data_IF_357949025190
#
_entry.id   IF_357949025190
#
_cell.length_a   1.000
_cell.length_b   1.000
_cell.length_c   1.000
_cell.angle_alpha   90.00
_cell.angle_beta   90.00
_cell.angle_gamma   90.00
#
_symmetry.space_group_name_H-M   'P 1'
#
loop_
_entity.id
_entity.type
_entity.pdbx_description
1 polymer ?
#
# COMPACT_ATOMS: atom_id res chain seq x y z
N UNK A 1 -4.34 1.82 3.88
CA UNK A 1 -3.03 1.38 4.73
C UNK A 1 -2.49 0.02 5.00
N UNK A 2 -2.88 -0.53 3.51
CA UNK A 2 -1.87 -2.25 3.03
C UNK A 2 -0.26 -1.74 2.91
N UNK A 3 0.57 -2.55 3.66
CA UNK A 3 2.08 -2.91 3.24
C UNK A 3 2.06 -2.54 2.02
N UNK A 4 3.47 -1.79 1.03
CA UNK A 4 3.94 -2.04 0.42
C UNK A 4 4.75 -2.75 -0.33
N UNK A 5 4.93 -3.64 -1.54
CA UNK A 5 5.89 -4.48 -1.71
C UNK A 5 6.29 -3.81 -2.46
N UNK A 6 7.76 -3.74 -2.12
CA UNK A 6 8.85 -3.04 -3.04
C UNK A 6 10.16 -3.72 -3.33
N UNK A 7 11.08 -3.33 -4.23
CA UNK A 7 12.00 -4.01 -5.28
C UNK A 7 11.90 -5.16 -5.68
N UNK A 8 10.70 -5.16 -6.47
CA UNK A 8 9.78 -6.33 -7.45
C UNK A 8 9.59 -5.59 -8.60
N UNK A 9 9.74 -6.09 -9.72
CA UNK A 9 9.28 -6.01 -11.39
C UNK A 9 7.70 -7.04 -10.99
N UNK A 10 6.84 -5.56 -11.22
CA UNK A 10 5.70 -6.41 -11.12
C UNK A 10 4.52 -6.24 -12.62
N UNK A 11 4.05 -7.49 -13.00
CA UNK A 11 3.47 -7.28 -14.12
C UNK A 11 2.02 -7.04 -13.65
N UNK A 12 1.28 -6.06 -13.93
CA UNK A 12 -0.02 -5.16 -13.86
C UNK A 12 -0.86 -6.09 -15.01
N UNK A 13 -2.02 -7.01 -14.42
CA UNK A 13 -3.12 -7.16 -15.61
C UNK A 13 -4.38 -6.87 -15.40
N UNK A 14 -4.92 -6.00 -16.09
CA UNK A 14 -6.06 -5.62 -16.50
C UNK A 14 -6.91 -6.51 -16.98
N UNK A 15 -8.01 -7.36 -16.30
CA UNK A 15 -9.02 -8.42 -17.14
C UNK A 15 -9.48 -8.04 -17.59
N UNK A 16 -10.16 -8.53 -19.00
CA UNK A 16 -11.50 -8.28 -19.64
C UNK A 16 -11.59 -9.43 -20.78
N UNK A 17 -13.17 -9.56 -21.56
CA UNK A 17 -13.41 -10.13 -22.15
C UNK A 17 -12.64 -10.54 -23.09
N UNK A 18 -13.65 -9.42 -23.76
CA UNK A 18 -13.60 -9.00 -25.56
C UNK A 18 -12.88 -8.26 -25.98
N UNK A 19 -12.51 -7.21 -25.38
CA UNK A 19 -11.36 -6.17 -25.43
C UNK A 19 -9.97 -6.52 -25.58
N UNK A 20 -9.96 -7.76 -24.70
CA UNK A 20 -8.48 -8.59 -24.46
C UNK A 20 -7.60 -8.35 -23.18
N UNK A 21 -7.15 -9.18 -22.28
CA UNK A 21 -6.54 -7.92 -21.60
C UNK A 21 -5.44 -7.30 -21.59
N UNK A 22 -5.07 -6.60 -20.65
CA UNK A 22 -4.26 -5.23 -20.79
C UNK A 22 -3.41 -5.67 -19.86
N UNK A 23 -1.85 -5.80 -20.41
CA UNK A 23 -0.77 -5.83 -19.72
C UNK A 23 0.07 -4.75 -19.45
N UNK A 24 0.72 -4.72 -18.37
CA UNK A 24 1.82 -3.60 -18.69
C UNK A 24 2.87 -3.60 -17.37
N UNK A 25 3.89 -3.92 -17.51
CA UNK A 25 5.19 -4.37 -17.08
C UNK A 25 5.66 -3.09 -16.32
N UNK A 26 5.85 -2.94 -15.10
CA UNK A 26 6.26 -1.60 -13.92
C UNK A 26 7.55 -2.14 -13.21
N UNK A 27 8.86 -1.62 -13.56
CA UNK A 27 9.85 -1.98 -12.66
C UNK A 27 9.75 -0.87 -11.14
N UNK A 28 10.58 -1.63 -10.75
CA UNK A 28 10.87 -1.71 -9.02
C UNK A 28 10.87 0.24 -8.79
N UNK A 29 11.08 1.25 -9.27
CA UNK A 29 10.70 2.28 -9.38
C UNK A 29 9.35 2.88 -9.77
N UNK A 30 8.42 2.10 -10.06
CA UNK A 30 6.79 2.50 -10.50
C UNK A 30 7.14 2.82 -12.01
N UNK A 31 8.00 3.05 -12.88
CA UNK A 31 8.17 2.91 -14.35
C UNK A 31 7.77 1.99 -15.03
N UNK A 32 6.67 2.67 -16.56
CA UNK A 32 6.36 1.31 -16.71
C UNK A 32 7.15 0.68 -18.02
N UNK A 33 7.56 -0.39 -18.08
CA UNK A 33 8.89 -0.57 -19.16
C UNK A 33 8.49 -1.04 -20.75
N UNK A 34 7.23 -1.83 -20.45
CA UNK A 34 6.33 -2.33 -21.28
C UNK A 34 4.99 -2.51 -21.55
N UNK A 35 3.98 -2.72 -22.14
CA UNK A 35 2.79 -2.87 -22.37
C UNK A 35 1.93 -3.82 -23.32
N UNK A 36 1.41 -4.89 -23.36
CA UNK A 36 0.82 -5.26 -24.17
C UNK A 36 -0.94 -6.24 -24.15
N UNK A 37 -1.65 -6.23 -25.15
CA UNK A 37 -2.47 -6.90 -24.83
C UNK A 37 -2.63 -7.84 -25.44
N UNK A 38 -3.17 -9.24 -24.73
CA UNK A 38 -3.33 -10.42 -25.13
C UNK A 38 -4.98 -10.63 -24.51
N UNK A 39 -5.01 -12.27 -25.39
CA UNK A 39 -6.39 -12.71 -25.38
C UNK A 39 -6.47 -14.13 -25.26
N UNK A 40 -6.30 -14.17 -23.64
CA UNK A 40 -6.88 -15.14 -23.21
C UNK A 40 -7.94 -16.13 -22.93
N UNK A 41 -8.53 -14.99 -22.28
CA UNK A 41 -10.35 -15.17 -22.13
C UNK A 41 -11.33 -14.98 -23.46
N UNK A 42 -12.84 -15.51 -23.27
CA UNK A 42 -13.53 -15.88 -24.47
C UNK A 42 -13.78 -14.27 -25.21
N UNK A 43 -14.50 -13.92 -26.06
CA UNK A 43 -14.49 -14.85 -26.61
C UNK A 43 -13.45 -15.75 -27.63
N UNK A 44 -11.93 -15.06 -27.81
CA UNK A 44 -10.84 -15.14 -28.91
C UNK A 44 -10.35 -16.91 -28.02
N UNK A 45 -10.31 -16.87 -26.52
CA UNK A 45 -9.58 -17.98 -25.92
C UNK A 45 -8.31 -18.45 -26.53
N UNK A 46 -7.26 -17.15 -26.99
CA UNK A 46 -5.89 -17.85 -27.14
C UNK A 46 -4.98 -17.77 -26.59
N UNK A 47 -5.45 -18.90 -25.24
CA UNK A 47 -4.56 -19.19 -24.29
C UNK A 47 -3.11 -19.41 -24.67
N UNK A 48 -3.01 -20.25 -25.88
CA UNK A 48 -1.45 -20.28 -25.97
C UNK A 48 -1.06 -19.56 -26.89
N UNK A 49 -0.89 -18.35 -26.93
CA UNK A 49 -0.55 -17.47 -27.75
C UNK A 49 -0.05 -15.91 -26.77
N UNK A 50 -1.32 -16.13 -25.30
CA UNK A 50 -1.24 -15.28 -24.33
C UNK A 50 -0.31 -15.60 -23.56
N UNK A 51 0.56 -17.40 -23.36
CA UNK A 51 1.51 -18.07 -22.19
C UNK A 51 2.58 -17.95 -23.02
N UNK A 52 3.11 -17.75 -24.37
CA UNK A 52 4.12 -17.73 -25.22
C UNK A 52 4.27 -15.65 -24.89
N UNK A 53 3.95 -15.05 -24.92
CA UNK A 53 3.50 -13.31 -24.98
C UNK A 53 4.02 -13.65 -22.96
N UNK A 54 3.67 -14.08 -22.22
CA UNK A 54 4.17 -14.08 -21.06
C UNK A 54 5.13 -14.57 -20.59
N UNK A 55 5.57 -16.02 -20.88
CA UNK A 55 6.97 -15.99 -21.11
C UNK A 55 7.99 -15.47 -21.19
N UNK A 56 7.27 -14.85 -22.37
CA UNK A 56 9.06 -13.77 -22.80
C UNK A 56 9.22 -12.64 -21.89
N UNK A 57 8.01 -11.71 -21.50
CA UNK A 57 7.87 -10.79 -20.76
C UNK A 57 8.65 -11.01 -19.20
N UNK A 58 8.09 -12.18 -18.60
CA UNK A 58 8.64 -12.91 -17.58
C UNK A 58 10.29 -12.80 -17.37
N UNK A 59 10.42 -13.71 -18.47
CA UNK A 59 12.12 -13.92 -19.04
C UNK A 59 13.06 -12.34 -19.41
N UNK A 60 12.20 -11.55 -20.02
CA UNK A 60 13.05 -10.59 -20.57
C UNK A 60 13.11 -9.20 -19.09
N UNK A 61 12.08 -9.15 -18.45
CA UNK A 61 12.08 -8.12 -17.16
C UNK A 61 12.51 -8.89 -16.24
N UNK A 62 12.76 -9.85 -15.95
CA UNK A 62 12.74 -10.80 -14.85
C UNK A 62 11.09 -10.27 -13.64
N UNK A 63 10.34 -10.72 -14.36
CA UNK A 63 9.49 -10.42 -13.37
C UNK A 63 8.76 -11.65 -12.16
N UNK A 64 8.77 -10.83 -11.42
CA UNK A 64 8.86 -11.76 -10.13
C UNK A 64 7.10 -12.08 -9.54
N UNK A 65 6.68 -10.58 -9.81
CA UNK A 65 5.38 -10.60 -9.35
C UNK A 65 4.02 -10.41 -10.17
N UNK A 66 3.12 -10.69 -10.35
CA UNK A 66 2.22 -10.38 -11.35
C UNK A 66 0.74 -9.94 -10.56
N UNK A 67 0.56 -8.48 -10.24
CA UNK A 67 -1.01 -7.82 -10.08
C UNK A 67 -2.11 -8.24 -10.90
N UNK A 68 -3.27 -8.68 -10.36
CA UNK A 68 -4.55 -8.97 -11.46
C UNK A 68 -5.45 -8.02 -11.01
N UNK A 69 -6.28 -7.38 -11.79
CA UNK A 69 -7.30 -6.44 -10.99
C UNK A 69 -8.64 -7.55 -10.89
N UNK A 70 -8.94 -7.48 -9.97
CA UNK A 70 -10.40 -8.00 -9.41
C UNK A 70 -11.94 -8.15 -10.40
N UNK A 71 -12.19 -7.32 -11.06
CA UNK A 71 -13.15 -7.21 -12.29
C UNK A 71 -13.68 -8.11 -12.55
N UNK A 72 -14.11 -7.69 -13.80
CA UNK A 72 -14.69 -8.84 -15.04
C UNK A 72 -13.07 -9.35 -15.99
N UNK A 73 -13.74 -11.08 -15.79
CA UNK A 73 -12.79 -11.82 -16.48
C UNK A 73 -11.76 -12.13 -15.08
N UNK A 74 -11.61 -11.52 -14.42
CA UNK A 74 -10.15 -12.11 -13.34
C UNK A 74 -10.15 -13.49 -12.65
N UNK A 75 -10.97 -14.12 -12.77
CA UNK A 75 -11.20 -15.70 -12.47
C UNK A 75 -10.44 -16.62 -13.97
N UNK A 76 -11.00 -16.23 -14.88
CA UNK A 76 -10.39 -16.39 -15.78
C UNK A 76 -8.82 -16.49 -16.43
N UNK A 77 -8.31 -14.88 -16.05
CA UNK A 77 -7.21 -14.64 -15.80
C UNK A 77 -6.63 -15.27 -14.93
N UNK A 78 -6.90 -15.71 -13.79
CA UNK A 78 -6.29 -16.48 -12.67
C UNK A 78 -6.03 -17.79 -13.22
N UNK A 79 -6.68 -18.38 -13.74
CA UNK A 79 -6.78 -19.93 -14.08
C UNK A 79 -5.57 -20.18 -15.52
N UNK A 80 -5.55 -18.67 -16.48
CA UNK A 80 -4.55 -18.89 -17.24
C UNK A 80 -3.17 -18.46 -16.50
N UNK A 81 -2.76 -17.88 -15.24
CA UNK A 81 -1.66 -17.26 -14.78
C UNK A 81 -1.04 -18.45 -13.87
N UNK A 82 -2.06 -19.12 -13.47
CA UNK A 82 -1.72 -20.59 -12.30
C UNK A 82 -1.31 -21.63 -13.73
N UNK A 83 -2.09 -22.10 -14.78
CA UNK A 83 -1.26 -22.74 -15.67
C UNK A 83 0.21 -22.38 -16.01
N UNK A 84 0.51 -21.42 -16.28
CA UNK A 84 1.50 -20.88 -16.89
C UNK A 84 2.35 -20.94 -15.54
N UNK A 85 2.40 -20.42 -14.29
CA UNK A 85 3.40 -20.83 -13.18
C UNK A 85 4.40 -22.24 -13.05
N UNK A 86 3.07 -23.36 -13.61
CA UNK A 86 3.19 -24.38 -13.55
C UNK A 86 4.65 -24.70 -14.54
N UNK A 87 4.18 -24.29 -15.95
CA UNK A 87 4.80 -24.44 -16.97
C UNK A 87 6.83 -23.38 -17.05
N UNK A 88 6.43 -22.79 -16.30
CA UNK A 88 7.77 -22.02 -16.30
C UNK A 88 9.00 -22.28 -14.85
N UNK A 89 10.43 -22.27 -14.74
CA UNK A 89 11.19 -22.50 -13.51
C UNK A 89 10.92 -21.01 -13.07
N UNK A 90 10.77 -19.91 -13.77
CA UNK A 90 11.17 -18.52 -12.29
C UNK A 90 10.35 -18.61 -11.78
N UNK A 91 10.11 -18.41 -10.78
CA UNK A 91 9.47 -18.04 -8.83
C UNK A 91 8.71 -16.56 -9.08
N UNK A 92 7.54 -17.12 -9.61
CA UNK A 92 6.73 -15.59 -9.90
C UNK A 92 5.27 -15.89 -9.21
N UNK A 93 5.62 -14.89 -8.49
CA UNK A 93 4.09 -15.12 -7.38
C UNK A 93 2.98 -14.31 -8.07
N UNK A 94 1.75 -14.40 -7.86
CA UNK A 94 0.48 -13.45 -8.26
C UNK A 94 -0.22 -12.76 -7.04
N UNK A 95 -1.08 -11.97 -7.58
CA UNK A 95 -2.12 -11.87 -6.39
C UNK A 95 -3.24 -10.77 -6.84
N UNK A 96 -4.65 -10.94 -6.15
CA UNK A 96 -5.84 -10.31 -6.81
C UNK A 96 -5.68 -9.11 -6.14
N UNK A 97 -5.37 -8.25 -6.55
CA UNK A 97 -5.91 -6.52 -6.36
C UNK A 97 -6.96 -6.11 -6.17
N UNK A 98 -7.63 -5.25 -5.37
CA UNK A 98 -8.95 -4.69 -5.80
C UNK A 98 -8.46 -3.46 -6.93
N UNK A 99 -9.16 -3.56 -7.87
CA UNK A 99 -9.12 -2.75 -9.00
C UNK A 99 -10.32 -1.62 -8.69
N UNK A 100 -10.91 -0.94 -7.85
CA UNK A 100 -12.02 0.09 -7.66
C UNK A 100 -11.35 1.28 -8.18
N UNK A 101 -11.69 2.25 -8.70
CA UNK A 101 -11.71 3.56 -9.24
C UNK A 101 -10.35 3.55 -10.20
N UNK A 102 -9.76 2.31 -10.77
CA UNK A 102 -9.09 2.13 -11.79
C UNK A 102 -9.24 2.75 -13.22
N UNK A 103 -10.77 2.75 -13.38
CA UNK A 103 -11.26 3.15 -14.90
C UNK A 103 -11.55 4.90 -14.45
N UNK A 104 -11.88 5.39 -13.21
CA UNK A 104 -11.70 6.42 -12.98
C UNK A 104 -10.53 7.55 -13.04
N UNK A 105 -9.48 6.65 -12.74
CA UNK A 105 -7.59 7.01 -12.69
C UNK A 105 -7.35 7.18 -14.45
N UNK A 106 -7.74 6.08 -14.97
CA UNK A 106 -7.40 5.84 -16.43
C UNK A 106 -7.81 6.64 -17.11
N UNK A 107 -8.88 7.60 -16.49
CA UNK A 107 -9.64 8.45 -17.96
C UNK A 107 -9.39 9.70 -17.44
N UNK A 108 -8.42 9.75 -16.17
CA UNK A 108 -8.62 10.94 -16.00
C UNK A 108 -7.54 11.88 -16.47
N UNK A 109 -7.61 13.50 -16.32
CA UNK A 109 -6.40 14.33 -17.08
C UNK A 109 -5.58 14.03 -16.36
N UNK A 110 -5.09 13.62 -15.19
CA UNK A 110 -3.68 13.20 -14.55
C UNK A 110 -3.09 12.11 -14.93
N UNK A 111 -4.36 10.86 -15.41
CA UNK A 111 -3.17 9.76 -16.42
C UNK A 111 -3.07 10.04 -17.44
N UNK A 112 -3.70 11.23 -18.33
CA UNK A 112 -3.13 11.37 -19.73
C UNK A 112 -2.12 12.48 -19.35
N UNK A 113 -1.52 12.92 -18.18
CA UNK A 113 -0.23 13.51 -18.34
C UNK A 113 0.30 12.92 -18.13
N UNK A 114 0.25 12.01 -17.24
CA UNK A 114 1.15 10.77 -16.77
C UNK A 114 1.60 10.11 -17.43
N UNK A 115 0.70 9.44 -18.66
CA UNK A 115 0.85 8.58 -19.81
C UNK A 115 0.42 9.11 -21.11
N UNK A 116 0.51 10.60 -21.84
CA UNK A 116 0.00 10.86 -22.73
C UNK A 116 -0.59 9.55 -24.35
N UNK A 117 0.66 9.03 -24.85
CA UNK A 117 0.82 7.73 -25.44
C UNK A 117 -0.15 6.66 -25.07
N UNK A 118 -0.67 6.18 -23.98
CA UNK A 118 -1.10 4.94 -23.18
C UNK A 118 -2.52 5.62 -23.31
N UNK A 119 -3.36 4.45 -23.74
CA UNK A 119 -4.47 4.22 -24.05
C UNK A 119 -5.48 3.90 -22.28
N UNK A 120 -6.75 4.11 -22.20
CA UNK A 120 -7.30 3.99 -21.01
C UNK A 120 -7.26 2.25 -20.14
N UNK A 121 -6.65 1.45 -20.91
CA UNK A 121 -6.54 0.11 -20.26
C UNK A 121 -5.64 -0.28 -19.93
N UNK A 122 -4.47 0.18 -20.89
CA UNK A 122 -2.96 0.05 -20.54
C UNK A 122 -2.58 0.96 -19.44
N UNK A 123 -3.42 2.48 -18.95
CA UNK A 123 -3.49 3.25 -17.74
C UNK A 123 -3.50 2.66 -16.82
N UNK A 124 -4.69 2.11 -16.81
CA UNK A 124 -5.05 0.99 -16.10
C UNK A 124 -4.35 0.03 -15.16
N UNK A 125 -4.20 -0.96 -16.48
CA UNK A 125 -2.79 -1.99 -16.30
C UNK A 125 -1.58 -1.72 -15.27
N UNK A 126 -1.20 -0.62 -15.69
CA UNK A 126 -0.04 0.13 -14.77
C UNK A 126 -0.66 0.40 -13.41
N UNK A 127 -1.95 1.19 -13.14
CA UNK A 127 -2.18 1.64 -12.21
C UNK A 127 -2.44 -0.09 -11.13
N UNK A 128 -2.56 -0.59 -12.05
CA UNK A 128 -2.94 -2.12 -11.02
C UNK A 128 -1.58 -2.62 -10.33
N UNK A 129 -0.63 -2.94 -11.27
CA UNK A 129 0.94 -2.85 -11.03
C UNK A 129 1.05 -2.52 -9.83
N UNK A 130 0.70 -1.06 -9.85
CA UNK A 130 1.49 0.23 -8.69
C UNK A 130 0.84 0.17 -7.53
N UNK A 131 -0.70 -0.57 -7.54
CA UNK A 131 -0.98 -0.78 -6.41
C UNK A 131 -0.44 -1.57 -5.27
N UNK A 132 0.33 -2.40 -6.17
CA UNK A 132 1.14 -3.50 -4.75
C UNK A 132 2.26 -2.74 -4.92
N UNK A 133 2.74 -2.17 -5.71
CA UNK A 133 3.96 -1.68 -5.05
C UNK A 133 3.62 -0.75 -4.21
N UNK A 134 3.37 0.49 -3.91
CA UNK A 134 2.69 1.12 -2.77
C UNK A 134 1.38 1.48 -3.35
N UNK A 135 0.47 1.18 -2.35
CA UNK A 135 -1.06 1.49 -2.72
C UNK A 135 -1.78 2.84 -2.55
N UNK A 136 -1.41 3.36 -1.24
CA UNK A 136 -1.59 4.63 -0.61
C UNK A 136 -0.68 5.95 -2.14
N UNK A 137 0.21 5.39 -1.94
CA UNK A 137 0.78 6.22 -3.49
C UNK A 137 -0.06 6.51 -4.54
N UNK A 138 -0.32 4.95 -5.07
CA UNK A 138 -1.27 5.08 -6.39
C UNK A 138 -3.01 5.76 -6.12
N UNK A 139 -3.39 5.24 -4.55
CA UNK A 139 -4.77 5.41 -4.53
C UNK A 139 -4.95 6.92 -4.25
N UNK A 140 -4.09 8.16 -3.80
CA UNK A 140 -4.23 9.36 -3.46
C UNK A 140 -4.33 10.03 -4.67
N UNK A 141 -4.06 9.45 -6.08
CA UNK A 141 -4.51 10.05 -7.20
C UNK A 141 -6.08 9.97 -7.66
N UNK A 142 -6.72 8.86 -7.00
CA UNK A 142 -8.31 9.12 -7.11
C UNK A 142 -9.22 9.29 -6.21
N UNK A 143 -10.19 10.19 -6.32
CA UNK A 143 -10.89 10.56 -5.39
C UNK A 143 -12.01 9.60 -4.75
N UNK A 144 -11.75 9.29 -3.14
CA UNK A 144 -11.73 8.75 -2.49
C UNK A 144 -13.08 8.05 -2.73
N UNK A 145 -14.75 8.55 -2.96
CA UNK A 145 -15.81 8.46 -3.02
C UNK A 145 -15.95 7.28 -4.62
N UNK A 146 -14.65 7.69 -5.20
CA UNK A 146 -14.91 6.49 -6.10
C UNK A 146 -14.79 4.76 -5.93
N UNK A 147 -13.81 5.05 -4.79
CA UNK A 147 -13.88 3.57 -4.46
C UNK A 147 -14.48 2.85 -4.07
N UNK A 148 -15.75 3.15 -3.32
CA UNK A 148 -16.87 2.80 -2.88
C UNK A 148 -16.73 2.42 -1.58
N UNK A 149 -17.20 3.64 -0.43
CA UNK A 149 -16.97 3.36 0.59
C UNK A 149 -17.98 3.25 1.74
N UNK A 150 -19.08 2.83 1.39
CA UNK A 150 -20.36 2.23 1.83
C UNK A 150 -21.63 1.54 1.23
N UNK A 151 -22.26 1.06 1.59
CA UNK A 151 -23.29 0.39 1.04
C UNK A 151 -24.47 2.35 0.66
N UNK A 152 -24.80 3.10 1.80
CA UNK A 152 -25.22 4.28 1.47
C UNK A 152 -24.64 5.39 1.57
N UNK A 153 -23.61 5.25 0.46
CA UNK A 153 -22.55 6.18 0.32
C UNK A 153 -23.57 7.48 -0.55
N UNK A 154 -24.11 6.78 -1.42
CA UNK A 154 -25.18 7.83 -2.20
C UNK A 154 -26.00 8.42 -1.08
N UNK A 155 -26.69 7.90 -0.05
CA UNK A 155 -27.62 8.86 0.87
C UNK A 155 -27.00 9.80 1.62
N UNK A 156 -25.85 10.00 1.55
CA UNK A 156 -25.05 10.83 2.57
C UNK A 156 -25.10 12.09 1.66
N UNK A 157 -24.66 13.06 2.75
CA UNK A 157 -24.49 14.51 1.74
C UNK A 157 -23.06 14.39 1.47
N UNK A 158 -23.03 14.81 0.60
CA UNK A 158 -21.43 14.54 -0.49
C UNK A 158 -20.56 15.13 0.01
N UNK A 159 -20.97 16.55 0.25
CA UNK A 159 -19.64 17.51 0.41
C UNK A 159 -19.33 17.09 1.97
N UNK A 160 -19.72 16.84 3.03
CA UNK A 160 -19.32 16.05 4.07
C UNK A 160 -18.69 14.62 4.23
N UNK A 161 -19.39 14.13 3.11
CA UNK A 161 -18.84 12.60 2.71
C UNK A 161 -17.29 13.25 2.47
N UNK A 162 -17.13 14.14 1.35
CA UNK A 162 -15.84 13.95 0.98
C UNK A 162 -15.11 14.74 1.70
N UNK A 163 -15.09 15.67 2.52
CA UNK A 163 -14.47 16.49 3.61
C UNK A 163 -14.08 15.38 4.51
N UNK A 164 -14.94 14.46 5.08
CA UNK A 164 -14.32 13.43 5.95
C UNK A 164 -13.10 12.06 5.27
N UNK A 165 -13.47 11.93 4.31
CA UNK A 165 -12.50 11.04 3.53
C UNK A 165 -11.17 11.58 2.86
N UNK A 166 -11.29 12.81 2.79
CA UNK A 166 -10.01 13.82 2.41
C UNK A 166 -9.14 13.42 3.86
N UNK A 167 -9.62 14.09 4.69
CA UNK A 167 -9.28 13.67 6.19
C UNK A 167 -8.32 12.83 6.52
N UNK A 168 -9.10 11.98 5.84
CA UNK A 168 -8.87 10.60 6.52
C UNK A 168 -7.55 9.82 5.70
N UNK A 169 -7.42 10.27 4.14
CA UNK A 169 -6.06 9.98 3.09
C UNK A 169 -5.37 10.93 4.22
N UNK A 170 -5.37 12.22 4.48
CA UNK A 170 -4.65 13.38 4.71
C UNK A 170 -3.88 12.45 5.95
N UNK A 171 -4.80 12.49 6.85
CA UNK A 171 -4.02 11.55 8.25
C UNK A 171 -3.38 10.29 7.98
N UNK A 172 -3.62 9.49 7.02
CA UNK A 172 -2.68 8.20 6.65
C UNK A 172 -1.50 8.91 6.02
N UNK A 173 -1.27 9.56 5.41
CA UNK A 173 -0.11 10.20 4.10
C UNK A 173 0.38 10.78 5.39
N UNK A 174 0.53 11.43 6.12
CA UNK A 174 0.83 12.19 7.09
C UNK A 174 1.48 11.32 8.30
N UNK A 175 0.95 10.00 8.15
CA UNK A 175 1.33 8.82 9.09
C UNK A 175 2.35 8.15 8.88
N UNK A 176 2.06 7.96 7.46
CA UNK A 176 3.34 7.22 6.68
C UNK A 176 4.57 7.76 6.31
N UNK A 177 4.34 9.18 6.00
CA UNK A 177 5.33 10.53 5.50
C UNK A 177 5.52 10.34 3.98
N UNK A 178 5.88 10.80 3.61
CA UNK A 178 6.77 10.47 2.39
C UNK A 178 7.98 11.16 1.83
N UNK A 179 8.29 10.55 1.13
CA UNK A 179 9.78 10.94 0.70
C UNK A 179 10.00 12.00 -0.28
N UNK A 180 10.35 13.20 -0.08
CA UNK A 180 10.36 14.92 -0.82
C UNK A 180 10.92 14.63 -2.15
N UNK A 181 11.85 13.31 -2.25
CA UNK A 181 12.43 13.10 -3.62
C UNK A 181 11.80 12.26 -4.50
N UNK A 182 11.05 11.53 -4.21
CA UNK A 182 10.04 10.38 -5.02
C UNK A 182 8.57 10.74 -4.75
N UNK A 183 8.29 11.13 -4.17
CA UNK A 183 6.39 11.55 -4.29
C UNK A 183 5.99 12.23 -4.97
N UNK A 184 4.89 11.53 -5.60
CA UNK A 184 4.49 12.57 -7.25
C UNK A 184 3.67 13.52 -6.65
N UNK A 185 3.53 14.24 -7.35
CA UNK A 185 2.26 15.83 -6.77
C UNK A 185 0.89 15.30 -5.93
N UNK A 186 0.37 14.37 -6.41
CA UNK A 186 -0.75 13.95 -5.55
C UNK A 186 -0.99 13.58 -4.36
N UNK A 187 0.33 12.81 -4.24
CA UNK A 187 0.75 12.34 -2.87
C UNK A 187 1.45 13.83 -2.08
N UNK A 188 2.32 14.82 -2.38
CA UNK A 188 2.49 15.67 -1.58
C UNK A 188 1.59 16.80 -1.09
N UNK A 189 0.27 16.25 -2.27
CA UNK A 189 -1.12 17.25 -1.84
C UNK A 189 -1.78 17.10 -0.28
N UNK A 190 -1.74 16.21 -0.43
CA UNK A 190 -1.94 15.43 0.58
C UNK A 190 -1.28 15.42 2.19
N UNK A 191 0.14 15.91 2.04
CA UNK A 191 0.86 16.52 3.30
C UNK A 191 0.06 18.07 3.84
N UNK A 192 0.10 18.07 5.28
CA UNK A 192 0.06 19.46 6.01
C UNK A 192 0.35 20.57 5.76
N UNK A 193 -0.87 21.21 5.43
CA UNK A 193 0.07 22.79 4.73
C UNK A 193 0.75 22.64 3.37
N UNK A 194 0.40 21.68 2.65
CA UNK A 194 0.74 21.77 1.15
C UNK A 194 -0.19 21.77 0.23
N UNK A 195 -0.41 23.06 -0.66
CA UNK A 195 -1.91 22.96 -1.45
C UNK A 195 -1.09 22.20 -3.16
N UNK A 196 -2.17 22.13 -3.64
CA UNK A 196 -1.94 21.25 -4.55
C UNK A 196 -0.82 22.42 -5.93
N UNK A 197 -0.67 23.81 -5.62
CA UNK A 197 -0.19 24.30 -6.16
C UNK A 197 1.45 24.40 -5.70
N UNK A 198 1.51 23.70 -4.38
CA UNK A 198 2.86 24.14 -3.82
C UNK A 198 3.35 22.51 -4.18
N UNK A 199 2.58 21.60 -3.91
CA UNK A 199 2.69 20.20 -4.61
C UNK A 199 3.47 20.14 -5.66
N UNK A 200 2.88 20.93 -6.91
CA UNK A 200 3.15 20.88 -8.23
C UNK A 200 4.55 21.90 -8.24
N UNK A 201 5.00 22.82 -7.23
CA UNK A 201 6.12 23.74 -7.09
C UNK A 201 7.44 22.63 -6.84
N UNK A 202 7.24 22.06 -5.77
CA UNK A 202 8.07 20.82 -5.05
C UNK A 202 8.64 19.94 -6.04
N UNK A 203 7.72 19.44 -6.83
CA UNK A 203 8.06 18.41 -7.68
C UNK A 203 8.55 19.54 -9.34
N UNK A 204 8.33 20.47 -9.49
CA UNK A 204 9.00 21.29 -10.63
C UNK A 204 10.55 21.99 -10.14
N UNK A 205 10.87 21.74 -8.91
CA UNK A 205 12.16 22.37 -8.28
C UNK A 205 13.33 21.15 -8.51
N UNK A 206 12.70 19.96 -8.07
CA UNK A 206 13.57 18.99 -7.66
C UNK A 206 13.98 18.54 -9.14
N UNK A 207 12.95 18.61 -10.11
CA UNK A 207 12.99 18.31 -11.66
C UNK A 207 14.30 19.34 -12.23
N UNK A 208 14.49 20.48 -11.41
CA UNK A 208 15.02 21.62 -11.96
C UNK A 208 16.78 21.98 -11.76
N UNK A 209 16.47 21.27 -10.21
CA UNK A 209 17.24 21.65 -8.91
C UNK A 209 18.24 20.47 -8.55
N UNK A 210 17.32 19.01 -8.84
CA UNK A 210 17.87 17.76 -8.49
C UNK A 210 17.84 17.53 -7.21
N UNK A 211 17.48 16.43 -6.58
CA UNK A 211 17.13 15.88 -5.54
C UNK A 211 17.43 16.77 -3.95
N UNK A 212 16.37 16.80 -3.47
CA UNK A 212 16.60 17.31 -2.11
C UNK A 212 17.48 16.75 -1.71
N UNK A 213 18.57 17.64 -1.06
CA UNK A 213 19.48 17.25 0.03
C UNK A 213 19.42 17.83 1.54
N UNK A 214 18.62 18.58 1.75
CA UNK A 214 17.62 19.32 3.22
C UNK A 214 16.31 19.76 3.58
N UNK A 215 15.70 19.06 4.15
CA UNK A 215 14.60 20.41 4.65
C UNK A 215 14.28 21.16 3.96
N UNK A 216 15.27 22.18 4.68
CA UNK A 216 15.88 23.42 4.69
C UNK A 216 15.07 24.13 2.98
N UNK A 217 15.54 23.31 2.11
CA UNK A 217 15.93 23.27 0.58
C UNK A 217 14.47 23.65 -0.01
N UNK A 218 13.21 23.26 1.24
CA UNK A 218 11.56 23.60 0.90
C UNK A 218 11.81 24.86 1.00
N UNK A 219 12.56 25.81 1.47
CA UNK A 219 11.88 27.11 1.52
C UNK A 219 12.71 27.85 0.58
N UNK A 220 13.13 27.26 -0.39
CA UNK A 220 13.51 27.94 -1.72
C UNK A 220 12.39 27.56 -2.55
N UNK A 221 11.44 27.02 -2.39
CA UNK A 221 10.35 26.45 -3.55
C UNK A 221 9.82 27.43 -3.36
N UNK A 222 9.15 27.62 -5.00
CA UNK A 222 8.57 28.60 -5.03
C UNK A 222 7.17 29.01 -4.61
N UNK A 223 6.52 30.28 -3.48
CA UNK A 223 5.80 30.39 -2.83
C UNK A 223 5.42 29.38 -1.09
N UNK A 224 6.22 28.40 -1.02
CA UNK A 224 6.36 27.87 0.11
C UNK A 224 6.90 28.66 0.91
N UNK A 225 6.09 29.28 2.14
CA UNK A 225 6.71 30.35 3.18
C UNK A 225 6.95 29.29 4.42
N UNK A 226 7.57 29.99 5.22
CA UNK A 226 7.96 29.68 6.65
C UNK A 226 6.95 29.18 7.65
N UNK A 227 5.54 29.33 7.19
CA UNK A 227 4.53 28.76 8.10
C UNK A 227 4.12 27.40 7.27
N UNK A 228 4.15 26.96 5.69
CA UNK A 228 3.99 25.49 5.50
C UNK A 228 5.18 24.77 5.49
N UNK A 229 5.99 25.87 5.48
CA UNK A 229 7.18 24.96 5.99
C UNK A 229 6.93 24.02 7.32
N UNK A 230 6.89 24.97 8.29
CA UNK A 230 6.74 24.61 9.69
C UNK A 230 5.39 23.39 10.03
N UNK A 231 4.40 23.41 8.75
CA UNK A 231 3.30 22.62 9.12
C UNK A 231 3.90 20.89 8.51
N UNK A 232 4.84 21.40 7.02
CA UNK A 232 5.14 19.99 6.58
C UNK A 232 6.44 19.81 6.75
N UNK A 233 7.21 19.94 7.63
CA UNK A 233 8.45 19.96 6.92
C UNK A 233 8.64 18.30 8.22
N UNK A 234 7.93 17.93 9.23
CA UNK A 234 8.01 17.13 9.89
C UNK A 234 7.84 15.63 8.94
N UNK A 235 6.88 15.97 8.05
CA UNK A 235 6.22 14.98 7.13
C UNK A 235 6.90 14.41 6.28
N UNK A 236 7.88 15.41 5.37
CA UNK A 236 9.24 15.31 4.24
C UNK A 236 10.42 14.80 4.98
N UNK A 237 10.45 13.30 4.46
CA UNK A 237 11.92 13.22 4.69
C UNK A 237 12.46 13.11 3.23
N UNK A 238 13.88 12.50 3.40
CA UNK A 238 15.16 12.74 2.78
C UNK A 238 15.94 11.73 3.37
N UNK A 239 15.90 10.40 2.60
CA UNK A 239 17.02 9.62 2.48
C UNK A 239 18.25 9.82 2.11
N UNK A 240 19.52 9.76 2.65
CA UNK A 240 20.89 10.00 2.51
C UNK A 240 21.16 11.56 2.30
N UNK A 241 20.21 12.64 2.79
CA UNK A 241 20.72 13.78 3.35
C UNK A 241 21.78 14.03 4.17
N UNK A 242 22.16 15.87 3.75
CA UNK A 242 23.30 16.34 4.54
C UNK A 242 22.90 16.29 5.85
N UNK A 243 21.40 16.31 6.37
CA UNK A 243 21.55 15.89 8.09
C UNK A 243 20.64 15.12 8.09
N UNK A 244 21.00 13.40 9.21
CA UNK A 244 20.40 12.65 9.32
C UNK A 244 18.99 12.36 10.06
N UNK A 245 19.02 13.62 10.14
CA UNK A 245 17.24 13.58 11.13
C UNK A 245 16.37 14.30 9.96
N UNK A 246 16.59 14.43 8.68
CA UNK A 246 15.50 14.82 7.58
C UNK A 246 15.36 13.57 7.01
N UNK A 247 16.27 12.19 7.26
CA UNK A 247 15.60 10.96 7.03
C UNK A 247 14.49 10.44 7.97
N UNK A 248 13.87 11.71 9.26
CA UNK A 248 13.25 10.73 10.20
C UNK A 248 11.69 11.27 10.59
N UNK A 249 10.72 11.07 11.46
CA UNK A 249 9.90 11.92 11.45
C UNK A 249 9.90 13.37 12.66
N UNK A 250 11.33 13.40 13.00
CA UNK A 250 11.56 14.58 14.09
C UNK A 250 11.54 15.40 13.07
N UNK A 251 10.83 16.71 13.80
CA UNK A 251 10.55 18.05 13.27
C UNK A 251 11.95 19.06 13.19
N UNK A 252 12.28 19.78 12.41
CA UNK A 252 12.80 20.93 12.31
C UNK A 252 13.18 21.53 14.01
N UNK A 253 11.93 21.55 14.05
CA UNK A 253 12.49 22.90 15.46
C UNK A 253 12.84 22.09 16.39
N UNK A 254 13.19 20.87 16.75
CA UNK A 254 13.70 20.05 17.77
C UNK A 254 15.17 19.66 17.47
N UNK A 255 15.41 20.07 16.06
CA UNK A 255 16.92 19.14 16.07
C UNK A 255 17.77 19.68 16.76
N UNK A 256 17.80 21.10 17.68
CA UNK A 256 19.05 21.01 18.39
C UNK A 256 18.47 20.39 19.69
N UNK A 257 17.42 20.14 19.89
CA UNK A 257 17.24 18.68 21.43
C UNK A 257 17.35 17.78 21.57
N UNK A 258 17.28 17.32 19.79
CA UNK A 258 18.02 15.70 19.57
C UNK A 258 19.28 15.89 19.16
N UNK A 259 19.97 16.91 18.90
CA UNK A 259 21.31 16.81 19.00
C UNK A 259 22.10 16.94 20.38
N UNK A 260 21.12 17.86 20.99
CA UNK A 260 21.74 17.45 22.13
C UNK A 260 21.92 16.48 23.34
N UNK A 261 21.08 15.18 22.72
CA UNK A 261 20.20 14.14 23.46
C UNK A 261 21.32 13.07 22.98
N UNK A 262 21.75 13.05 21.51
CA UNK A 262 22.52 12.43 20.85
C UNK A 262 24.15 12.67 21.83
N UNK A 263 24.72 14.42 21.93
CA UNK A 263 25.46 14.29 22.48
C UNK A 263 26.20 13.70 23.88
N UNK A 264 24.96 14.08 24.25
CA UNK A 264 24.96 13.42 25.72
C UNK A 264 25.09 11.92 26.26
N UNK A 265 23.95 11.11 25.15
CA UNK A 265 24.07 10.01 25.59
C UNK A 265 25.31 9.28 24.45
N UNK A 266 26.22 10.35 23.98
CA UNK A 266 27.58 9.52 22.81
C UNK A 266 26.85 8.73 21.59
N UNK A 267 25.96 9.83 21.00
CA UNK A 267 25.56 8.88 20.02
C UNK A 267 26.42 9.67 18.79
N UNK A 268 26.65 9.32 17.38
CA UNK A 268 26.85 10.20 15.97
C UNK A 268 25.39 10.53 14.73
N UNK A 269 25.65 11.23 14.87
CA UNK A 269 23.96 12.16 13.83
C UNK A 269 24.26 10.90 12.96
N UNK A 270 25.24 9.88 12.45
CA UNK A 270 25.37 8.91 11.15
C UNK A 270 25.18 8.02 11.69
N UNK A 271 24.85 7.60 12.89
CA UNK A 271 24.53 6.08 13.08
C UNK A 271 22.76 6.01 13.07
N UNK A 272 22.00 6.89 13.14
CA UNK A 272 21.02 6.91 12.81
C UNK A 272 20.45 6.62 11.67
N UNK A 273 21.28 7.35 10.47
CA UNK A 273 21.09 7.22 8.99
C UNK A 273 21.49 5.48 8.45
N UNK A 274 22.18 4.55 9.64
CA UNK A 274 22.90 3.33 9.54
C UNK A 274 21.63 2.04 10.00
N UNK A 275 20.66 2.22 10.64
CA UNK A 275 19.33 2.01 11.14
C UNK A 275 18.96 2.32 12.29
N UNK A 276 19.31 3.59 12.94
CA UNK A 276 18.77 3.87 14.11
C UNK A 276 19.89 3.45 15.88
N UNK A 277 18.81 4.03 16.39
CA UNK A 277 20.01 3.94 17.41
C UNK A 277 19.36 2.75 18.58
N UNK A 278 19.55 1.78 18.83
CA UNK A 278 18.73 0.20 19.26
C UNK A 278 19.41 0.68 20.93
N UNK A 279 18.06 0.77 21.86
CA UNK A 279 18.26 0.78 22.90
C UNK A 279 18.58 2.35 23.43
N UNK A 280 18.54 3.23 22.64
CA UNK A 280 18.17 4.30 23.22
C UNK A 280 17.22 4.81 24.43
N UNK A 281 16.20 4.40 24.57
CA UNK A 281 15.72 4.25 25.18
C UNK A 281 15.66 3.86 26.42
N UNK A 282 16.65 2.71 27.01
CA UNK A 282 17.58 2.27 28.08
C UNK A 282 18.50 3.34 28.82
N UNK A 283 19.02 4.32 27.74
CA UNK A 283 20.15 5.16 28.15
C UNK A 283 19.21 6.42 28.74
N UNK A 284 17.99 6.47 27.94
CA UNK A 284 17.51 8.05 28.57
C UNK A 284 17.42 8.75 30.21
N UNK A 285 16.99 7.03 30.80
CA UNK A 285 16.71 7.19 32.30
C UNK A 285 15.49 7.74 32.50
N UNK A 286 15.39 8.41 33.20
CA UNK A 286 14.12 9.69 33.72
C UNK A 286 13.53 10.56 32.43
N UNK A 287 12.75 10.09 32.06
CA UNK A 287 12.56 11.18 30.86
C UNK A 287 11.93 12.91 31.05
N UNK A 288 11.58 12.49 31.96
CA UNK A 288 11.07 14.00 32.53
C UNK A 288 12.25 14.84 32.81
N UNK A 289 13.13 14.68 33.77
CA UNK A 289 14.09 15.43 34.08
C UNK A 289 15.23 16.09 33.08
N UNK A 290 15.69 14.82 31.91
CA UNK A 290 16.31 14.94 30.63
C UNK A 290 15.40 15.75 30.04
N UNK A 291 13.90 15.69 29.54
CA UNK A 291 13.36 16.43 28.80
C UNK A 291 13.48 18.08 29.28
N UNK A 292 13.18 18.37 30.66
CA UNK A 292 13.75 20.07 31.24
C UNK A 292 15.03 20.33 31.06
N UNK A 293 15.87 19.04 30.87
CA UNK A 293 17.29 19.75 30.65
C UNK A 293 17.53 19.81 29.19
N UNK A 294 16.70 19.37 28.62
CA UNK A 294 16.89 19.94 26.97
C UNK A 294 15.82 20.73 26.75
N UNK A 295 14.87 21.09 27.19
CA UNK A 295 14.01 22.43 27.12
C UNK A 295 13.24 22.07 26.80
N UNK A 296 12.52 21.14 26.36
CA UNK A 296 11.02 20.55 25.33
C UNK A 296 10.32 19.69 26.84
N UNK A 297 9.57 19.39 26.12
CA UNK A 297 7.90 18.57 26.66
C UNK A 297 8.50 17.32 26.83
N UNK A 298 7.69 16.71 28.06
CA UNK A 298 8.63 14.80 27.84
C UNK A 298 7.94 14.24 26.94
N UNK A 299 6.61 14.70 26.78
CA UNK A 299 6.00 13.80 25.43
C UNK A 299 6.98 14.02 23.70
N UNK A 300 7.38 15.12 24.03
CA UNK A 300 7.90 15.11 22.59
C UNK A 300 9.05 14.53 22.64
N UNK A 301 10.12 14.65 23.82
CA UNK A 301 11.35 13.99 24.17
C UNK A 301 11.03 11.75 23.97
N UNK A 302 9.73 11.64 24.22
CA UNK A 302 9.74 10.42 24.16
C UNK A 302 9.65 9.64 22.60
N UNK A 303 8.85 10.89 22.31
CA UNK A 303 8.51 10.53 20.49
C UNK A 303 9.85 10.81 19.84
N UNK A 304 10.38 11.54 19.96
CA UNK A 304 12.62 11.45 19.52
C UNK A 304 12.98 10.73 19.65
N UNK A 305 12.93 10.37 20.61
CA UNK A 305 13.46 9.02 21.44
C UNK A 305 13.23 7.85 20.59
N UNK A 306 11.73 7.24 20.46
CA UNK A 306 11.19 6.42 19.59
C UNK A 306 11.57 6.51 17.98
N UNK A 307 11.33 8.10 17.84
CA UNK A 307 12.05 7.94 16.27
C UNK A 307 13.55 8.00 15.98
N UNK A 308 14.17 8.43 17.12
CA UNK A 308 15.99 7.47 16.61
C UNK A 308 16.05 5.92 17.22
N UNK A 309 15.28 5.56 17.61
CA UNK A 309 15.23 3.98 17.84
C UNK A 309 15.05 3.34 16.57
N UNK A 310 14.47 3.85 15.72
CA UNK A 310 13.72 3.26 14.73
C UNK A 310 13.26 4.59 13.95
N UNK A 311 14.30 4.85 12.94
CA UNK A 311 13.77 6.08 12.28
C UNK A 311 13.25 5.49 11.26
N UNK A 312 12.46 6.71 10.31
CA UNK A 312 11.67 6.46 9.37
C UNK A 312 10.58 5.26 9.43
N UNK A 313 10.14 4.65 10.76
CA UNK A 313 9.63 3.49 10.66
C UNK A 313 7.86 3.57 9.79
N UNK A 314 7.85 3.07 9.32
CA UNK A 314 6.14 2.96 8.19
C UNK A 314 5.46 2.06 9.01
N UNK A 315 4.34 3.03 9.42
CA UNK A 315 3.50 1.89 10.24
C UNK A 315 2.78 1.35 9.63
N UNK A 316 3.07 0.64 8.49
CA UNK A 316 2.55 -0.24 7.43
C UNK A 316 2.77 -1.63 7.31
N UNK A 317 4.39 -1.63 7.95
CA UNK A 317 5.36 -2.48 8.10
C UNK A 317 4.66 -3.69 9.43
N UNK A 318 3.83 -3.26 10.50
CA UNK A 318 3.22 -3.84 11.54
C UNK A 318 1.75 -4.33 11.01
N UNK A 319 1.20 -4.15 9.50
CA UNK A 319 -0.40 -4.61 9.19
C UNK A 319 0.19 -5.72 8.70
N UNK A 320 -0.80 -6.72 8.46
CA UNK A 320 -0.80 -8.23 7.62
C UNK A 320 -0.60 -7.98 6.31
N UNK A 321 0.65 -8.39 6.07
CA UNK A 321 1.40 -8.59 4.30
C UNK A 321 0.34 -9.11 3.33
N UNK A 322 0.16 -8.75 2.15
CA UNK A 322 -0.70 -9.70 1.57
C UNK A 322 -0.03 -10.73 0.73
N UNK A 323 -1.25 -11.93 0.50
CA UNK A 323 -0.94 -13.17 0.66
C UNK A 323 -0.36 -13.10 -0.67
N UNK A 324 0.24 -13.75 -1.37
CA UNK A 324 1.01 -13.87 -2.30
C UNK A 324 0.63 -15.54 -2.75
N UNK A 325 0.18 -15.90 -4.34
CA UNK A 325 -0.40 -17.35 -4.61
C UNK A 325 1.23 -17.59 -5.62
N UNK A 326 1.17 -18.40 -5.59
CA UNK A 326 1.61 -19.50 -6.74
C UNK A 326 0.63 -20.69 -7.47
N UNK A 327 -0.44 -21.15 -6.79
CA UNK A 327 -1.50 -21.76 -7.06
C UNK A 327 -3.25 -21.26 -7.26
N UNK A 328 -3.92 -21.72 -7.09
CA UNK A 328 -5.59 -21.89 -6.87
C UNK A 328 -5.74 -23.36 -6.19
N UNK A 329 -6.32 -22.64 -4.86
CA UNK A 329 -7.19 -24.11 -4.68
C UNK A 329 -8.66 -24.28 -5.08
N UNK A 330 -8.79 -25.26 -5.53
CA UNK A 330 -10.42 -25.29 -5.61
C UNK A 330 -11.22 -25.62 -4.20
N UNK A 331 -12.45 -25.64 -4.66
CA UNK A 331 -13.26 -26.31 -3.25
C UNK A 331 -12.99 -27.64 -3.17
N UNK A 332 -12.83 -28.54 -4.16
CA UNK A 332 -12.52 -30.15 -3.92
C UNK A 332 -11.58 -30.26 -3.66
N UNK A 333 -10.21 -29.28 -3.23
CA UNK A 333 -8.68 -29.75 -2.86
C UNK A 333 -8.77 -29.30 -1.26
N UNK A 334 -10.12 -28.27 -0.69
CA UNK A 334 -10.20 -28.30 0.28
C UNK A 334 -10.29 -29.31 1.11
N UNK A 335 -9.78 -30.24 2.35
CA UNK A 335 -10.49 -31.32 3.58
C UNK A 335 -10.53 -30.76 4.72
N UNK A 336 -11.21 -30.95 5.92
CA UNK A 336 -11.60 -30.91 7.00
C UNK A 336 -10.23 -30.86 7.96
N UNK A 337 -9.66 -29.78 8.30
CA UNK A 337 -8.66 -29.92 9.35
C UNK A 337 -7.50 -29.18 8.62
N UNK A 338 -7.67 -28.41 7.28
CA UNK A 338 -6.56 -28.01 6.81
C UNK A 338 -6.80 -26.41 7.88
N UNK A 339 -5.72 -25.81 7.40
CA UNK A 339 -5.29 -24.39 8.07
C UNK A 339 -4.85 -23.85 6.83
N UNK A 340 -5.74 -22.69 6.61
CA UNK A 340 -5.34 -21.60 5.41
C UNK A 340 -5.32 -19.92 6.36
N UNK A 341 -4.64 -19.36 5.69
CA UNK A 341 -4.63 -18.00 5.96
C UNK A 341 -5.46 -17.53 4.82
N UNK A 342 -6.47 -16.45 5.26
CA UNK A 342 -7.60 -16.00 4.28
C UNK A 342 -7.58 -14.41 5.14
N UNK A 343 -8.36 -13.68 3.89
CA UNK A 343 -8.72 -12.31 4.12
C UNK A 343 -10.59 -12.04 5.11
N UNK A 344 -10.58 -11.71 5.40
CA UNK A 344 -11.72 -10.93 6.11
C UNK A 344 -12.19 -10.02 4.93
N UNK A 345 -13.60 -10.64 4.29
CA UNK A 345 -14.27 -9.91 2.52
C UNK A 345 -14.99 -8.84 3.70
N UNK A 346 -16.07 -9.53 4.55
CA UNK A 346 -17.35 -9.17 4.72
C UNK A 346 -17.55 -9.68 6.38
N UNK A 347 -17.81 -8.49 7.37
CA UNK A 347 -18.25 -8.85 8.25
C UNK A 347 -19.74 -8.92 8.84
N UNK A 348 -20.26 -9.51 8.99
CA UNK A 348 -22.42 -9.82 9.24
C UNK A 348 -22.32 -9.70 10.60
N UNK A 349 -23.79 -9.89 11.43
CA UNK A 349 -24.03 -10.15 12.56
C UNK A 349 -23.69 -11.35 13.30
N UNK A 350 -23.93 -12.44 12.57
CA UNK A 350 -23.78 -13.88 12.70
C UNK A 350 -22.17 -14.54 12.18
N UNK A 351 -21.53 -13.33 11.77
CA UNK A 351 -20.09 -14.17 11.22
C UNK A 351 -19.37 -13.27 10.53
N UNK A 352 -18.20 -13.87 9.90
CA UNK A 352 -17.56 -12.81 8.69
C UNK A 352 -17.05 -14.16 7.69
N UNK A 353 -16.99 -13.53 6.47
CA UNK A 353 -16.89 -14.50 5.19
C UNK A 353 -15.32 -14.14 4.85
N UNK A 354 -14.89 -15.12 5.27
CA UNK A 354 -13.16 -15.20 4.45
C UNK A 354 -12.39 -15.23 3.39
N UNK A 355 -11.94 -15.04 2.50
CA UNK A 355 -11.38 -14.84 1.59
C UNK A 355 -10.12 -16.55 1.21
N UNK A 356 -10.06 -17.50 1.31
CA UNK A 356 -8.90 -18.21 1.71
C UNK A 356 -8.07 -19.05 0.55
N UNK A 357 -8.89 -18.11 -1.15
CA UNK A 357 -8.04 -18.40 -2.25
C UNK A 357 -8.97 -19.39 -2.24
N UNK A 358 -9.82 -20.12 -2.50
CA UNK A 358 -11.04 -20.95 -3.63
C UNK A 358 -12.40 -19.94 -3.80
N UNK A 359 -12.93 -19.96 -5.01
CA UNK A 359 -13.62 -18.69 -5.81
C UNK A 359 -15.10 -18.49 -5.08
N UNK A 360 -14.42 -19.20 -3.60
CA UNK A 360 -16.16 -19.03 -2.70
C UNK A 360 -15.43 -18.71 -1.29
N UNK A 361 -16.09 -17.82 -0.93
CA UNK A 361 -15.83 -17.26 0.34
C UNK A 361 -16.42 -18.16 1.85
N UNK A 362 -15.42 -18.29 2.72
CA UNK A 362 -15.93 -19.32 3.72
C UNK A 362 -16.54 -18.32 4.61
N UNK A 363 -17.48 -19.02 5.73
CA UNK A 363 -18.06 -18.30 6.60
C UNK A 363 -17.54 -19.06 7.93
N UNK A 364 -16.84 -18.04 8.61
CA UNK A 364 -16.34 -17.96 10.24
C UNK A 364 -17.85 -17.36 10.66
N UNK A 365 -18.94 -18.63 11.41
CA UNK A 365 -19.69 -18.25 12.30
C UNK A 365 -19.38 -17.79 13.89
N UNK A 366 -20.27 -16.36 14.35
CA UNK A 366 -19.41 -16.41 15.68
C UNK A 366 -19.07 -16.81 16.61
N UNK A 367 -20.28 -18.14 16.76
CA UNK A 367 -19.31 -18.71 17.62
C UNK A 367 -17.82 -19.78 17.42
N UNK A 368 -17.33 -19.30 16.34
CA UNK A 368 -16.23 -19.71 15.61
C UNK A 368 -15.00 -19.36 15.93
N UNK A 369 -15.42 -17.83 16.12
CA UNK A 369 -14.26 -16.60 16.29
C UNK A 369 -13.35 -16.74 17.36
N UNK A 370 -13.71 -16.67 18.37
CA UNK A 370 -12.89 -16.43 19.67
C UNK A 370 -13.58 -17.82 20.89
N UNK A 371 -12.78 -17.98 21.75
CA UNK A 371 -13.38 -18.75 22.51
C UNK A 371 -13.62 -17.84 23.96
N UNK A 372 -13.63 -16.81 23.85
CA UNK A 372 -14.43 -15.92 24.86
C UNK A 372 -16.14 -15.50 24.04
N UNK A 373 -16.83 -14.91 24.54
CA UNK A 373 -18.01 -14.16 24.37
C UNK A 373 -18.21 -13.29 23.59
N UNK A 374 -18.47 -12.77 22.42
CA UNK A 374 -18.51 -11.61 21.85
C UNK A 374 -19.82 -11.29 21.56
N UNK A 375 -20.39 -10.40 21.31
CA UNK A 375 -21.82 -9.72 21.05
C UNK A 375 -21.87 -9.54 19.17
N UNK A 376 -21.11 -9.35 19.17
CA UNK A 376 -21.08 -8.86 17.63
C UNK A 376 -18.98 -9.21 16.63
N UNK A 377 -19.29 -9.96 15.77
CA UNK A 377 -18.41 -10.19 14.91
C UNK A 377 -17.10 -9.22 14.80
N UNK A 378 -17.41 -8.07 14.63
CA UNK A 378 -16.58 -7.04 14.40
C UNK A 378 -15.82 -6.58 15.90
N UNK A 379 -16.24 -7.06 16.80
CA UNK A 379 -15.61 -7.04 18.05
C UNK A 379 -13.99 -8.08 18.11
N UNK A 380 -14.13 -9.37 17.06
CA UNK A 380 -13.12 -10.03 16.69
C UNK A 380 -12.43 -9.52 15.27
N UNK A 381 -13.05 -9.49 14.47
CA UNK A 381 -12.38 -8.95 13.14
C UNK A 381 -12.95 -8.18 12.34
N UNK A 382 -12.43 -7.02 11.79
CA UNK A 382 -12.72 -6.64 10.85
C UNK A 382 -12.08 -6.82 9.03
N UNK A 383 -12.88 -6.08 8.30
CA UNK A 383 -13.05 -5.91 6.92
C UNK A 383 -11.20 -5.96 6.58
N UNK A 384 -10.57 -6.49 5.80
CA UNK A 384 -9.32 -6.53 5.04
C UNK A 384 -8.52 -7.39 6.07
N UNK A 385 -8.57 -7.56 7.02
CA UNK A 385 -7.82 -8.39 8.32
C UNK A 385 -7.31 -10.05 7.15
N UNK A 386 -5.53 -10.02 8.01
CA UNK A 386 -5.34 -12.02 7.37
C UNK A 386 -5.76 -12.31 9.11
N UNK A 387 -6.36 -13.19 8.66
CA UNK A 387 -6.68 -14.34 9.21
C UNK A 387 -6.27 -15.79 9.28
N UNK A 388 -5.77 -16.50 10.35
CA UNK A 388 -5.75 -18.28 10.13
C UNK A 388 -6.64 -18.58 10.20
N UNK A 389 -7.47 -19.58 9.74
CA UNK A 389 -8.84 -20.46 9.96
C UNK A 389 -8.44 -21.54 9.47
N UNK A 390 -8.98 -22.61 9.91
CA UNK A 390 -9.06 -23.92 9.71
C UNK A 390 -10.59 -24.46 9.38
N UNK A 391 -10.73 -25.07 8.19
CA UNK A 391 -11.50 -25.40 7.36
C UNK A 391 -12.22 -26.73 8.25
N UNK A 392 -13.40 -26.62 8.87
CA UNK A 392 -14.55 -27.81 9.36
C UNK A 392 -15.41 -28.44 8.41
N UNK A 393 -15.96 -27.91 7.08
CA UNK A 393 -16.53 -28.31 6.23
C UNK A 393 -16.44 -27.82 4.91
N UNK A 394 -17.01 -28.70 4.01
CA UNK A 394 -16.80 -28.13 3.03
C UNK A 394 -18.64 -28.71 2.02
N UNK A 395 -19.52 -28.65 1.64
CA UNK A 395 -20.76 -28.40 1.12
C UNK A 395 -20.80 -28.38 -0.36
N UNK A 396 -19.97 -29.30 -1.24
CA UNK A 396 -19.79 -28.97 -2.34
C UNK A 396 -21.30 -28.38 -3.15
N UNK A 397 -22.21 -29.41 -2.50
CA UNK A 397 -23.13 -28.86 -3.74
C UNK A 397 -24.49 -27.63 -3.21
N UNK A 398 -23.86 -27.48 -1.87
CA UNK A 398 -24.50 -25.77 -1.60
C UNK A 398 -23.23 -24.60 -2.33
N UNK A 399 -22.08 -24.94 -2.18
CA UNK A 399 -21.08 -24.09 -2.51
C UNK A 399 -20.70 -23.54 -1.07
N UNK A 400 -21.19 -23.72 0.13
CA UNK A 400 -20.55 -23.30 1.32
C UNK A 400 -19.46 -24.23 1.73
N UNK A 401 -18.24 -23.18 2.36
CA UNK A 401 -17.44 -23.77 3.42
C UNK A 401 -17.62 -23.07 4.45
N UNK A 402 -17.03 -24.00 5.39
CA UNK A 402 -17.42 -23.62 7.00
C UNK A 402 -15.81 -23.85 7.09
N UNK A 403 -15.86 -22.64 8.45
CA UNK A 403 -14.47 -22.41 9.01
C UNK A 403 -14.61 -21.86 10.33
N UNK A 404 -13.39 -21.87 10.64
CA UNK A 404 -12.98 -21.60 12.43
C UNK A 404 -11.95 -20.97 12.53
N UNK A 405 -12.42 -20.31 13.26
CA UNK A 405 -10.46 -19.20 13.99
C UNK A 405 -10.33 -19.76 15.19
N UNK A 406 -10.73 -20.59 15.80
CA UNK A 406 -10.16 -21.69 16.77
C UNK A 406 -9.68 -22.78 16.25
N UNK A 407 -8.03 -22.74 16.27
CA UNK A 407 -7.09 -23.61 15.78
C UNK A 407 -7.12 -24.22 16.67
#
# INVERSE_FOLDING_TARGET
MQPPIVGRVVLGWDPAFRTGCKLAVVDETGKVLDTVVIYPTAPQNKVEEAKKVLKKLIEKYNISMISVGNGTASRESEQVIVELLKEIPQHVQYIIVNEAGASVYSASKLATEEFPNFDVGQRSAASIARRLQDPLAELVKIDPKSIGVGQYQHDMNQKRLGEALEGVVEDCVNKVGVDLNTASAPLLEYVSGISKALAKNIVAYREENGAFRSRRQLLKVAKLGPKAFEQCAGFMRIQGGENPLDGTSVHPESYEAAGKLLEKLGYQPEEIAAGGLTGIGKKTGDLKKLAAELGIGEITLADIVKELEKPARDPRDEMPKPILRTDVLEMKDLTPGMILKGTVRNVIDFGAFVDIGVHQDGLVHISQMTDRYIKHPLEAVSVGDIVEVKVLGVDMAKKRISLTMKL
#
